data_IF_255111309278
#
_entry.id   IF_255111309278
#
_cell.length_a   1.000
_cell.length_b   1.000
_cell.length_c   1.000
_cell.angle_alpha   90.00
_cell.angle_beta   90.00
_cell.angle_gamma   90.00
#
_symmetry.space_group_name_H-M   'P 1'
#
loop_
_entity.id
_entity.type
_entity.pdbx_description
1 polymer ?
#
# COMPACT_ATOMS: atom_id res chain seq x y z
N UNK A 1 0.67 12.32 -4.57
CA UNK A 1 0.90 10.71 -3.62
C UNK A 1 2.48 10.93 -3.43
N UNK A 2 3.19 10.52 -2.37
CA UNK A 2 4.29 10.34 -2.18
C UNK A 2 5.35 9.52 -3.12
N UNK A 3 4.81 8.74 -3.01
CA UNK A 3 5.33 7.28 -3.44
C UNK A 3 5.08 7.75 -5.19
N UNK A 4 4.54 8.36 -5.88
CA UNK A 4 4.10 8.63 -7.11
C UNK A 4 5.26 9.59 -7.77
N UNK A 5 5.34 10.56 -6.57
CA UNK A 5 6.12 11.80 -6.83
C UNK A 5 7.56 11.33 -6.87
N UNK A 6 7.50 10.88 -6.02
CA UNK A 6 8.97 9.73 -5.61
C UNK A 6 9.83 8.88 -7.02
N UNK A 7 8.81 8.25 -7.37
CA UNK A 7 8.79 7.57 -8.97
C UNK A 7 9.26 7.98 -10.02
N UNK A 8 8.19 9.43 -9.81
CA UNK A 8 8.45 10.19 -11.47
C UNK A 8 9.93 10.83 -11.17
N UNK A 9 10.08 11.78 -10.13
CA UNK A 9 11.73 11.97 -10.51
C UNK A 9 12.51 10.54 -10.20
N UNK A 10 12.59 9.70 -9.43
CA UNK A 10 13.97 8.94 -9.49
C UNK A 10 13.70 7.32 -10.08
N UNK A 11 12.09 7.25 -10.74
CA UNK A 11 12.16 6.15 -11.45
C UNK A 11 12.24 4.85 -10.54
N UNK A 12 12.65 3.88 -10.45
CA UNK A 12 12.83 2.95 -9.97
C UNK A 12 13.60 2.39 -8.91
N UNK A 13 13.01 2.75 -7.30
CA UNK A 13 14.63 2.80 -6.32
C UNK A 13 13.46 2.15 -4.79
N UNK A 14 14.46 1.66 -4.10
CA UNK A 14 13.60 1.49 -2.30
C UNK A 14 13.38 2.70 -2.08
N UNK A 15 11.69 2.18 -2.70
CA UNK A 15 10.82 3.57 -1.85
C UNK A 15 10.54 4.30 -0.94
N UNK A 16 10.64 3.15 0.36
CA UNK A 16 10.95 3.48 1.37
C UNK A 16 12.18 3.96 1.90
N UNK A 17 13.44 3.85 1.26
CA UNK A 17 14.64 4.90 1.52
C UNK A 17 14.04 6.42 0.76
N UNK A 18 13.98 6.22 -0.26
CA UNK A 18 14.01 7.38 -0.91
C UNK A 18 12.26 8.33 -0.92
N UNK A 19 11.67 7.43 -0.14
CA UNK A 19 10.40 8.48 0.57
C UNK A 19 10.69 8.99 1.68
N UNK A 20 11.90 8.55 2.86
CA UNK A 20 12.54 8.81 3.99
C UNK A 20 12.41 10.34 4.64
N UNK A 21 12.57 10.78 5.44
CA UNK A 21 12.07 12.28 5.82
C UNK A 21 11.03 12.66 5.44
N UNK A 22 10.20 12.23 4.58
CA UNK A 22 9.42 13.31 3.52
C UNK A 22 7.76 12.54 3.57
N UNK A 23 7.88 11.55 4.55
CA UNK A 23 6.56 11.11 5.31
C UNK A 23 6.47 10.76 6.60
N UNK A 24 6.09 11.86 7.33
CA UNK A 24 5.48 11.20 8.81
C UNK A 24 4.21 11.33 8.87
N UNK A 25 4.19 10.61 9.72
CA UNK A 25 2.78 9.96 10.33
C UNK A 25 3.03 10.30 11.88
N UNK A 26 1.57 10.88 12.38
CA UNK A 26 1.29 10.62 14.02
C UNK A 26 0.12 9.70 14.07
N UNK A 27 0.72 8.51 15.03
CA UNK A 27 -0.49 7.67 15.25
C UNK A 27 -1.33 8.72 15.77
N UNK A 28 -3.20 7.64 15.34
CA UNK A 28 -4.54 8.22 15.80
C UNK A 28 -5.26 7.25 16.81
N UNK A 29 -6.48 7.55 16.87
CA UNK A 29 -7.50 6.50 17.36
C UNK A 29 -7.51 5.36 16.71
N UNK A 30 -7.81 5.15 15.69
CA UNK A 30 -7.79 4.02 14.44
C UNK A 30 -6.67 3.52 14.07
N UNK A 31 -5.56 4.76 13.19
CA UNK A 31 -4.67 3.74 12.59
C UNK A 31 -3.30 4.02 13.76
N UNK A 32 -2.40 2.84 14.18
CA UNK A 32 -1.44 2.96 14.49
C UNK A 32 0.09 3.23 13.80
N UNK A 33 0.21 2.75 12.61
CA UNK A 33 0.68 2.77 12.36
C UNK A 33 0.98 3.08 10.26
N UNK A 34 1.89 3.78 9.32
CA UNK A 34 1.33 4.02 8.05
C UNK A 34 3.02 4.29 7.78
N UNK A 35 3.46 2.98 6.94
CA UNK A 35 4.90 2.28 6.29
C UNK A 35 4.55 2.04 4.56
N UNK A 36 5.68 2.20 4.46
CA UNK A 36 5.82 2.47 2.32
C UNK A 36 7.44 1.26 2.98
N UNK A 37 7.08 0.34 1.68
CA UNK A 37 7.67 -0.44 2.21
C UNK A 37 9.02 -0.35 0.89
N UNK A 38 10.13 -0.70 0.47
CA UNK A 38 10.85 -1.44 -0.50
C UNK A 38 10.31 -0.67 -1.50
N UNK A 39 9.31 -1.38 -2.07
CA UNK A 39 7.97 -2.15 -2.96
C UNK A 39 7.34 -1.03 -3.63
N UNK A 40 6.96 0.19 -2.73
CA UNK A 40 6.25 1.18 -2.69
C UNK A 40 5.23 0.87 -2.56
N UNK A 41 4.81 -0.55 -1.99
CA UNK A 41 4.03 -0.93 -1.05
C UNK A 41 3.30 0.09 0.32
N UNK A 42 2.31 0.90 0.62
CA UNK A 42 1.66 1.17 1.69
C UNK A 42 0.89 0.20 2.38
N UNK A 43 1.42 0.18 3.63
CA UNK A 43 0.71 -0.79 4.63
C UNK A 43 0.21 0.02 5.64
N UNK A 44 -0.96 -0.33 6.25
CA UNK A 44 -1.74 0.79 6.91
C UNK A 44 -1.85 -0.10 8.07
N UNK A 45 -1.36 0.18 8.95
CA UNK A 45 -1.78 -0.82 10.33
C UNK A 45 -2.72 -0.05 11.63
N UNK A 46 -4.02 -0.47 11.44
CA UNK A 46 -5.01 -0.18 12.19
C UNK A 46 -4.79 -0.71 13.84
N UNK A 47 -5.20 0.30 14.54
CA UNK A 47 -5.08 -0.35 16.71
C UNK A 47 -5.52 -1.39 17.04
N UNK A 48 -5.33 -1.94 17.99
CA UNK A 48 -5.87 -3.49 17.99
C UNK A 48 -7.54 -2.74 18.89
N UNK A 49 -7.75 -1.94 19.19
CA UNK A 49 -8.95 -1.39 19.72
C UNK A 49 -10.29 -1.38 18.57
N UNK A 50 -9.44 -1.47 16.79
CA UNK A 50 -9.87 -1.52 15.63
C UNK A 50 -10.25 -2.93 15.47
N UNK A 51 -9.07 -3.51 14.86
CA UNK A 51 -8.91 -4.71 14.64
C UNK A 51 -8.05 -5.89 15.48
N UNK A 52 -8.47 -6.94 15.74
CA UNK A 52 -7.43 -7.92 16.23
C UNK A 52 -5.93 -7.86 15.55
N UNK A 53 -4.90 -8.20 16.35
CA UNK A 53 -3.45 -8.30 16.13
C UNK A 53 -3.28 -9.26 14.97
N UNK A 54 -2.69 -9.07 14.07
CA UNK A 54 -2.50 -10.27 12.52
C UNK A 54 -3.79 -10.47 11.57
N UNK A 55 -4.64 -9.07 11.94
CA UNK A 55 -5.71 -8.63 11.18
C UNK A 55 -6.21 -7.38 11.08
N UNK A 56 -5.54 -6.59 10.94
CA UNK A 56 -5.20 -5.25 11.03
C UNK A 56 -4.49 -4.33 10.24
N UNK A 57 -4.09 -4.89 9.41
CA UNK A 57 -3.56 -4.46 8.14
C UNK A 57 -3.66 -4.02 6.94
N UNK A 58 -3.95 -2.87 6.19
CA UNK A 58 -4.72 -2.89 5.07
C UNK A 58 -3.59 -2.20 3.67
N UNK A 59 -2.85 -3.43 2.78
CA UNK A 59 -2.18 -2.75 1.72
C UNK A 59 -2.46 -2.05 0.44
N UNK A 60 -2.51 -1.29 0.27
CA UNK A 60 -2.64 -0.39 -0.81
C UNK A 60 -1.04 -0.61 -1.85
N UNK A 61 -1.10 -1.35 -3.01
CA UNK A 61 -0.13 -1.85 -3.99
C UNK A 61 -0.29 -0.75 -5.17
N UNK A 62 1.05 -0.60 -5.36
CA UNK A 62 0.99 -0.22 -7.04
C UNK A 62 0.54 -0.93 -7.86
N UNK A 63 0.04 -0.75 -8.93
CA UNK A 63 -0.69 -1.76 -10.17
C UNK A 63 -0.60 -0.97 -11.58
N UNK A 64 -0.63 -2.05 -12.78
CA UNK A 64 -1.09 -1.50 -13.98
C UNK A 64 -2.59 -1.26 -14.33
N UNK A 65 -3.41 -2.46 -13.08
CA UNK A 65 -4.35 -2.91 -13.13
C UNK A 65 -5.23 -2.54 -12.24
N UNK A 66 -5.73 -1.12 -11.72
CA UNK A 66 -6.38 -1.13 -10.34
C UNK A 66 -7.62 -1.46 -10.19
N UNK A 67 -8.25 -1.77 -10.80
CA UNK A 67 -9.73 -2.12 -11.82
C UNK A 67 -9.68 -3.77 -11.48
N UNK A 68 -8.91 -4.22 -11.35
CA UNK A 68 -9.10 -6.05 -11.73
C UNK A 68 -9.22 -6.13 -10.10
N UNK A 69 -9.63 -7.26 -10.02
CA UNK A 69 -10.64 -8.42 -8.75
C UNK A 69 -9.44 -8.72 -8.09
N UNK A 70 -7.89 -9.00 -9.10
CA UNK A 70 -7.20 -9.27 -8.04
C UNK A 70 -5.71 -8.59 -8.93
N UNK A 71 -5.98 -7.46 -8.37
CA UNK A 71 -4.73 -6.52 -9.16
C UNK A 71 -3.12 -7.23 -9.17
N UNK A 72 -2.22 -7.14 -10.37
CA UNK A 72 -0.99 -7.84 -10.29
C UNK A 72 0.26 -6.46 -9.43
N UNK A 73 0.57 -7.19 -8.59
CA UNK A 73 1.38 -5.61 -7.90
C UNK A 73 2.76 -5.49 -8.18
N UNK A 74 3.06 -4.60 -8.39
CA UNK A 74 3.91 -3.96 -9.20
C UNK A 74 5.65 -3.58 -8.39
N UNK A 75 6.48 -4.27 -8.21
CA UNK A 75 7.87 -4.08 -7.28
C UNK A 75 8.71 -3.01 -7.83
N UNK A 76 8.32 -1.00 -7.41
CA UNK A 76 8.69 -0.14 -7.82
C UNK A 76 10.32 -0.15 -7.47
N UNK A 77 11.02 -1.07 -6.70
CA UNK A 77 12.65 -1.25 -6.87
C UNK A 77 12.93 -1.97 -7.15
N UNK A 78 12.17 -2.55 -8.46
CA UNK A 78 12.98 -3.50 -9.55
C UNK A 78 12.70 -3.13 -10.70
N UNK A 79 13.81 -3.27 -11.64
CA UNK A 79 13.48 -2.59 -13.38
C UNK A 79 11.55 -2.78 -14.00
N UNK A 80 10.90 -3.96 -13.26
CA UNK A 80 9.51 -4.49 -13.81
C UNK A 80 8.71 -3.66 -13.43
N UNK A 81 8.89 -2.50 -12.12
CA UNK A 81 7.79 -1.21 -11.79
C UNK A 81 8.27 -0.43 -12.42
N UNK A 82 9.24 -0.30 -13.61
CA UNK A 82 9.12 0.74 -14.27
C UNK A 82 8.09 1.06 -15.65
N UNK A 83 7.33 0.36 -15.91
CA UNK A 83 6.14 0.04 -16.77
C UNK A 83 4.95 0.79 -15.43
N UNK A 84 5.50 1.08 -14.31
CA UNK A 84 4.57 1.74 -13.29
C UNK A 84 3.61 2.91 -14.04
N UNK A 85 2.48 2.92 -14.34
CA UNK A 85 1.26 3.75 -15.08
C UNK A 85 1.17 5.45 -13.77
N UNK A 86 1.54 4.88 -12.28
CA UNK A 86 0.24 5.38 -11.31
C UNK A 86 -0.46 4.94 -11.09
N UNK A 87 -1.36 3.32 -11.47
CA UNK A 87 -2.31 3.18 -10.45
C UNK A 87 -2.02 2.15 -9.30
N UNK A 88 -3.19 2.19 -8.37
CA UNK A 88 -3.41 1.72 -7.10
C UNK A 88 -4.34 0.96 -7.32
N UNK A 89 -3.92 -0.24 -5.91
CA UNK A 89 -5.23 -0.70 -5.57
C UNK A 89 -5.14 -1.06 -3.81
N UNK A 90 -6.19 -0.73 -3.49
CA UNK A 90 -6.12 -1.24 -2.06
C UNK A 90 -6.66 -2.77 -1.85
N UNK A 91 -7.43 -3.48 -3.33
CA UNK A 91 -7.32 -5.32 -3.37
C UNK A 91 -6.24 -6.26 -3.03
N UNK A 92 -5.51 -6.79 -1.98
CA UNK A 92 -4.19 -7.12 -1.85
C UNK A 92 -4.17 -8.55 -1.34
N UNK A 93 -3.70 -9.50 -1.55
CA UNK A 93 -3.63 -10.61 -1.23
C UNK A 93 -2.88 -10.57 0.70
N UNK A 94 -2.10 -9.73 0.47
CA UNK A 94 -1.31 -9.27 2.00
C UNK A 94 -2.17 -8.70 2.23
N UNK A 95 -3.18 -8.10 2.40
CA UNK A 95 -4.01 -7.53 3.34
C UNK A 95 -5.09 -8.14 4.28
N UNK A 96 -4.45 -8.45 5.49
CA UNK A 96 -4.98 -9.26 6.42
C UNK A 96 -6.09 -8.25 7.32
N UNK A 97 -6.88 -7.70 7.04
CA UNK A 97 -7.48 -6.47 7.75
C UNK A 97 -8.96 -7.08 7.49
N UNK A 98 -9.85 -7.52 8.55
CA UNK A 98 -10.98 -8.12 8.40
C UNK A 98 -11.87 -7.65 7.58
N UNK A 99 -12.94 -8.47 6.48
CA UNK A 99 -13.28 -7.97 5.34
C UNK A 99 -14.71 -6.98 6.17
N UNK A 100 -15.08 -7.17 7.16
CA UNK A 100 -16.01 -6.23 7.81
C UNK A 100 -15.41 -4.86 7.68
N UNK A 101 -14.77 -4.34 8.04
CA UNK A 101 -13.83 -3.00 7.70
C UNK A 101 -13.19 -2.92 6.88
N UNK A 102 -12.76 -3.73 5.66
CA UNK A 102 -12.71 -3.18 4.04
C UNK A 102 -13.76 -2.52 3.92
N UNK A 103 -13.50 -1.41 3.08
CA UNK A 103 -14.27 -0.90 1.39
C UNK A 103 -14.72 -1.75 1.01
N UNK A 104 -15.71 -2.04 0.27
CA UNK A 104 -15.94 -2.32 -0.99
C UNK A 104 -15.28 -2.74 -2.36
N UNK A 105 -14.36 -1.13 -2.37
CA UNK A 105 -13.56 -1.35 -3.38
C UNK A 105 -11.99 -1.87 -2.77
N UNK A 106 -11.81 -2.43 -1.42
CA UNK A 106 -10.54 -3.22 -1.44
C UNK A 106 -11.20 -4.39 -1.24
N UNK A 107 -12.04 -5.30 -1.31
CA UNK A 107 -12.81 -6.37 -1.36
C UNK A 107 -11.99 -7.40 -2.26
N UNK A 108 -11.26 -8.15 -2.32
CA UNK A 108 -11.84 -9.01 -3.65
C UNK A 108 -12.49 -10.24 -4.00
N UNK A 109 -13.53 -9.90 -4.43
CA UNK A 109 -14.68 -10.73 -4.63
C UNK A 109 -14.20 -12.25 -5.09
N UNK A 110 -14.71 -13.50 -4.22
CA UNK A 110 -14.43 -14.89 -4.73
C UNK A 110 -15.48 -14.97 -6.28
#
# INVERSE_FOLDING_TARGET
MLVTEVFASHGTVTMDDATSGSFAFTPTRSVKLIEITPSGVIAIDCQVSVAPEGKNTLHLVPTNEPDANVPKPLDLSKPEGSTWAGGWSCRSTATDLISQLLSSECRINK
#
